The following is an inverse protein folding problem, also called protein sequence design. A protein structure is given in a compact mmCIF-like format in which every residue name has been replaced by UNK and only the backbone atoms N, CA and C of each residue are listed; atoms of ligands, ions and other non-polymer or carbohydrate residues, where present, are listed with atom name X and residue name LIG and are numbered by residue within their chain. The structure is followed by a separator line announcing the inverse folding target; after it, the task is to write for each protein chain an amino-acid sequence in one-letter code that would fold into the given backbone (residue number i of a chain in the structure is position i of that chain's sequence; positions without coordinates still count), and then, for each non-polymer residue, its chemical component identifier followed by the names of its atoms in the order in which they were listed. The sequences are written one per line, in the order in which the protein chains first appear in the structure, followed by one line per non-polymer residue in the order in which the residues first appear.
data_IF_497918269420
#
_entry.id   IF_497918269420
#
_cell.length_a   1.000
_cell.length_b   1.000
_cell.length_c   1.000
_cell.angle_alpha   90.00
_cell.angle_beta   90.00
_cell.angle_gamma   90.00
#
_symmetry.space_group_name_H-M   'P 1'
#
loop_
_entity.id
_entity.type
_entity.pdbx_description
1 polymer ?
#
# COMPACT_ATOMS: atom_id res chain seq x y z
N UNK A 1 -13.09 4.17 -14.96
CA UNK A 1 -12.56 5.60 -15.04
C UNK A 1 -11.27 5.24 -15.26
N UNK A 2 -10.51 5.53 -16.47
CA UNK A 2 -9.72 5.27 -16.77
C UNK A 2 -8.10 4.93 -16.06
N UNK A 3 -8.15 6.28 -15.33
CA UNK A 3 -6.58 5.63 -14.04
C UNK A 3 -7.24 4.66 -13.21
N UNK A 4 -8.34 4.42 -12.88
CA UNK A 4 -9.07 3.16 -11.96
C UNK A 4 -8.34 1.94 -12.74
N UNK A 5 -8.81 1.60 -13.92
CA UNK A 5 -9.17 0.61 -14.62
C UNK A 5 -7.24 0.45 -15.46
N UNK A 6 -6.66 1.40 -15.66
CA UNK A 6 -5.09 1.03 -15.84
C UNK A 6 -4.77 0.74 -14.46
N UNK A 7 -4.85 1.36 -13.28
CA UNK A 7 -4.67 0.70 -11.79
C UNK A 7 -4.34 -0.73 -11.79
N UNK A 8 -6.20 -0.84 -11.99
CA UNK A 8 -6.57 -2.48 -11.60
C UNK A 8 -6.20 -3.35 -12.69
N UNK A 9 -5.57 -3.02 -13.78
CA UNK A 9 -5.17 -4.07 -14.66
C UNK A 9 -3.32 -4.04 -14.72
N UNK A 10 -3.01 -3.47 -14.13
CA UNK A 10 -1.40 -3.19 -13.76
C UNK A 10 -0.94 -2.94 -15.16
N UNK A 11 -1.80 -1.45 -15.48
CA UNK A 11 -0.83 -1.14 -16.83
C UNK A 11 -0.05 0.12 -16.27
N UNK A 12 1.11 0.33 -15.95
CA UNK A 12 1.82 1.00 -15.53
C UNK A 12 1.70 2.51 -16.51
N UNK A 13 2.16 2.11 -17.96
CA UNK A 13 2.66 3.03 -18.95
C UNK A 13 0.70 4.04 -18.78
N UNK A 14 -0.27 3.33 -18.76
CA UNK A 14 -1.83 4.21 -19.27
C UNK A 14 -1.31 4.75 -17.67
N UNK A 15 -1.11 4.53 -16.58
CA UNK A 15 -1.67 4.96 -15.38
C UNK A 15 -0.61 6.20 -15.28
N UNK A 16 0.99 5.86 -15.56
CA UNK A 16 1.51 7.56 -15.58
C UNK A 16 1.32 8.21 -16.51
N UNK A 17 0.69 8.40 -17.68
CA UNK A 17 0.32 9.07 -18.58
C UNK A 17 -1.27 9.41 -17.90
N UNK A 18 -1.72 8.82 -17.49
CA UNK A 18 -3.08 9.96 -17.10
C UNK A 18 -2.32 10.88 -15.89
N UNK A 19 -1.64 10.40 -14.88
CA UNK A 19 -1.23 11.56 -13.93
C UNK A 19 -0.72 12.67 -14.62
N UNK A 20 0.29 11.99 -15.49
CA UNK A 20 0.81 13.24 -16.67
C UNK A 20 -0.10 13.90 -17.14
N UNK A 21 -1.12 13.69 -17.49
CA UNK A 21 -2.08 14.31 -18.54
C UNK A 21 -3.25 15.71 -17.00
N UNK A 22 -2.26 15.20 -15.95
CA UNK A 22 -3.59 15.73 -14.75
C UNK A 22 -4.88 15.26 -14.36
N UNK A 23 -5.26 13.68 -14.27
CA UNK A 23 -6.23 12.82 -14.27
C UNK A 23 -5.76 13.12 -12.50
N UNK A 24 -6.54 13.76 -11.88
CA UNK A 24 -6.49 13.57 -10.03
C UNK A 24 -6.31 12.30 -9.64
N UNK A 25 -5.01 12.43 -8.79
CA UNK A 25 -5.09 10.63 -7.98
C UNK A 25 -5.89 10.07 -7.41
N UNK A 26 -6.45 10.81 -6.91
CA UNK A 26 -7.66 10.95 -5.76
C UNK A 26 -8.98 10.39 -6.58
N UNK A 27 -8.94 10.74 -8.26
CA UNK A 27 -10.61 10.46 -9.00
C UNK A 27 -10.60 8.83 -8.58
N UNK A 28 -12.53 8.54 -8.18
CA UNK A 28 -13.20 7.69 -8.12
C UNK A 28 -14.04 7.10 -8.89
N UNK A 29 -14.15 5.49 -9.43
CA UNK A 29 -14.63 4.78 -10.21
C UNK A 29 -16.55 5.08 -9.66
N UNK A 30 -17.45 4.78 -10.71
CA UNK A 30 -18.69 4.49 -10.04
C UNK A 30 -19.18 3.54 -8.82
N UNK A 31 -17.46 3.00 -8.65
CA UNK A 31 -17.88 2.20 -7.35
C UNK A 31 -17.40 2.74 -5.66
N UNK A 32 -17.18 4.29 -6.08
CA UNK A 32 -15.79 5.18 -5.08
C UNK A 32 -14.60 4.37 -5.21
N UNK A 33 -14.08 3.63 -5.83
CA UNK A 33 -12.57 3.18 -5.68
C UNK A 33 -12.01 4.02 -6.32
N UNK A 34 -10.90 4.25 -6.28
CA UNK A 34 -9.55 5.13 -6.36
C UNK A 34 -8.57 4.30 -7.23
N UNK A 35 -7.47 4.66 -8.13
CA UNK A 35 -6.42 4.13 -8.55
C UNK A 35 -6.15 3.05 -7.54
N UNK A 36 -5.77 3.53 -6.22
CA UNK A 36 -4.98 2.70 -5.76
C UNK A 36 -5.70 1.50 -5.10
N UNK A 37 -7.31 1.34 -4.38
CA UNK A 37 -7.64 0.55 -4.32
C UNK A 37 -7.40 -0.22 -5.58
N UNK A 38 -7.70 0.28 -7.03
CA UNK A 38 -7.55 -0.99 -8.17
C UNK A 38 -6.49 -1.66 -8.12
N UNK A 39 -5.38 -0.95 -7.76
CA UNK A 39 -4.14 -1.61 -7.82
C UNK A 39 -3.41 -2.94 -6.83
N UNK A 40 -4.26 -2.09 -5.24
CA UNK A 40 -4.16 -3.09 -4.06
C UNK A 40 -4.96 -4.32 -4.08
N UNK A 41 -6.06 -3.84 -4.71
CA UNK A 41 -6.79 -5.13 -5.32
C UNK A 41 -6.31 -6.48 -5.97
N UNK A 42 -5.35 -5.70 -6.89
CA UNK A 42 -5.31 -6.79 -7.97
C UNK A 42 -3.71 -6.91 -7.54
N UNK A 43 -3.10 -6.78 -6.44
CA UNK A 43 -1.84 -6.82 -6.61
C UNK A 43 -0.69 -6.05 -6.71
N UNK A 44 -1.08 -4.77 -8.08
CA UNK A 44 0.34 -4.33 -9.09
C UNK A 44 0.71 -3.49 -8.14
N UNK A 45 2.03 -4.01 -7.42
CA UNK A 45 2.71 -3.50 -6.56
C UNK A 45 3.23 -1.77 -7.07
N UNK A 46 4.04 -2.45 -8.64
CA UNK A 46 4.76 -0.90 -9.41
C UNK A 46 3.67 0.47 -9.52
N UNK A 47 2.35 0.20 -10.26
CA UNK A 47 1.68 0.80 -9.75
C UNK A 47 0.82 1.41 -8.25
N UNK A 48 0.86 1.00 -7.30
CA UNK A 48 0.95 1.29 -5.63
C UNK A 48 1.95 2.00 -5.51
N UNK A 49 3.63 1.85 -6.41
CA UNK A 49 4.25 2.44 -5.81
C UNK A 49 4.42 3.84 -6.48
N UNK A 50 4.15 3.86 -7.83
CA UNK A 50 3.50 5.05 -8.92
C UNK A 50 2.58 5.98 -8.16
N UNK A 51 1.69 5.54 -7.54
CA UNK A 51 0.42 6.16 -6.75
C UNK A 51 0.96 7.25 -5.44
N UNK A 52 1.32 6.19 -4.82
CA UNK A 52 2.20 6.75 -3.43
C UNK A 52 3.51 7.68 -3.48
N UNK A 53 3.64 7.81 -4.47
CA UNK A 53 4.76 9.06 -4.96
C UNK A 53 4.08 10.59 -5.44
N UNK A 54 2.97 10.29 -5.58
CA UNK A 54 1.82 11.68 -6.05
C UNK A 54 1.27 12.11 -5.20
N UNK A 55 1.61 13.19 -5.04
CA UNK A 55 1.42 15.08 -4.26
C UNK A 55 0.22 14.57 -3.84
N UNK A 56 -0.53 14.89 -2.49
CA UNK A 56 -1.92 14.77 -2.20
C UNK A 56 -2.63 13.39 -2.18
N UNK A 57 -2.03 12.04 -2.90
CA UNK A 57 -2.45 11.67 -2.59
C UNK A 57 -3.58 10.96 -1.28
N UNK A 58 -4.43 10.52 -0.93
CA UNK A 58 -5.24 9.97 0.32
C UNK A 58 -5.54 8.69 0.20
N UNK A 59 -4.36 8.19 0.84
CA UNK A 59 -3.68 6.66 1.00
C UNK A 59 -5.34 5.73 1.47
N UNK A 60 -5.99 6.64 2.53
CA UNK A 60 -6.99 5.98 3.35
C UNK A 60 -8.69 6.29 3.10
N UNK A 61 -8.63 6.77 1.69
CA UNK A 61 -10.03 6.86 0.91
C UNK A 61 -10.47 5.33 0.76
N UNK A 62 -11.90 5.49 1.20
CA UNK A 62 -13.02 4.76 1.62
C UNK A 62 -14.42 4.75 0.31
N UNK A 63 -14.23 3.54 -0.36
CA UNK A 63 -14.71 3.31 -1.33
C UNK A 63 -17.04 3.13 -0.23
N UNK A 64 -17.49 2.67 -1.64
CA UNK A 64 -19.02 2.45 -1.41
C UNK A 64 -19.20 1.80 -0.15
N UNK A 65 -18.41 1.01 0.41
CA UNK A 65 -18.97 -0.02 1.40
C UNK A 65 -17.88 -0.25 2.20
N UNK A 66 -17.37 1.50 2.25
CA UNK A 66 -16.25 1.63 3.25
C UNK A 66 -15.00 0.85 3.31
N UNK A 67 -14.62 0.03 2.75
CA UNK A 67 -13.34 -0.22 2.11
C UNK A 67 -11.99 0.44 2.05
N UNK A 68 -10.91 0.30 2.38
CA UNK A 68 -9.75 1.06 1.94
C UNK A 68 -8.79 0.49 0.84
N UNK A 69 -7.88 1.01 0.44
CA UNK A 69 -7.10 -0.01 -0.29
C UNK A 69 -6.09 -0.92 0.40
N UNK A 70 -5.99 -0.79 1.60
CA UNK A 70 -5.02 -1.95 2.54
C UNK A 70 -6.58 -2.67 3.10
N UNK A 71 -7.49 -2.45 2.75
CA UNK A 71 -8.75 -3.45 3.17
C UNK A 71 -8.59 -4.52 2.22
N UNK A 72 -8.31 -4.06 0.92
CA UNK A 72 -8.41 -4.47 -0.78
C UNK A 72 -7.05 -5.36 -0.90
N UNK A 73 -6.08 -4.82 -0.38
CA UNK A 73 -4.46 -5.91 -0.50
C UNK A 73 -4.75 -6.93 0.87
N UNK A 74 -5.30 -6.91 2.02
CA UNK A 74 -5.50 -7.86 3.02
C UNK A 74 -6.18 -8.66 2.84
N UNK A 75 -7.79 -8.75 2.08
CA UNK A 75 -8.45 -9.68 1.79
C UNK A 75 -7.92 -10.17 0.63
N UNK A 76 -6.87 -9.63 -0.25
CA UNK A 76 -6.52 -10.67 -1.81
C UNK A 76 -5.29 -11.34 -1.30
N UNK A 77 -4.93 -10.90 -0.17
CA UNK A 77 -3.83 -11.47 0.82
C UNK A 77 -2.46 -11.07 -0.28
N UNK A 78 -2.18 -9.60 -0.77
CA UNK A 78 -0.98 -9.21 -1.41
C UNK A 78 -0.31 -8.48 -0.46
N UNK A 79 0.87 -9.79 -0.01
CA UNK A 79 1.39 -9.32 1.18
C UNK A 79 2.45 -8.09 1.08
N UNK A 80 3.17 -8.09 -0.41
CA UNK A 80 4.39 -6.87 -0.62
C UNK A 80 3.60 -5.29 -0.50
N UNK A 81 2.22 -5.13 -1.03
CA UNK A 81 1.28 -4.24 -1.08
C UNK A 81 0.66 -3.76 -0.01
N UNK A 82 1.00 -4.67 1.46
CA UNK A 82 0.07 -4.44 2.60
C UNK A 82 1.12 -3.80 3.29
N UNK A 83 2.26 -4.63 3.08
CA UNK A 83 3.74 -3.54 3.61
C UNK A 83 3.73 -1.93 3.19
N UNK A 84 4.37 -2.05 2.04
CA UNK A 84 3.68 -0.56 1.79
C UNK A 84 3.32 0.22 1.85
N UNK A 85 1.45 -0.29 1.72
CA UNK A 85 0.90 0.74 2.47
C UNK A 85 0.67 1.07 3.71
N UNK A 86 0.94 0.17 4.88
CA UNK A 86 1.62 1.01 6.06
C UNK A 86 2.70 1.60 6.37
N UNK A 87 3.79 0.85 5.37
CA UNK A 87 4.88 2.10 5.93
C UNK A 87 4.37 3.89 5.23
N UNK A 88 3.47 3.77 4.04
CA UNK A 88 3.37 5.32 3.70
C UNK A 88 1.92 5.75 4.75
N UNK A 89 1.69 5.35 6.06
CA UNK A 89 1.08 5.74 6.74
C UNK A 89 -0.48 5.08 6.52
N UNK A 90 -0.52 4.15 5.95
CA UNK A 90 -2.30 3.53 5.70
C UNK A 90 -2.83 3.19 7.15
N UNK A 91 -3.98 3.35 7.54
CA UNK A 91 -4.53 3.18 9.08
C UNK A 91 -5.06 1.55 8.66
N UNK A 92 -4.46 0.87 9.42
CA UNK A 92 -4.57 -0.39 9.80
C UNK A 92 -6.31 -0.67 10.88
N UNK A 93 -6.90 0.42 11.20
CA UNK A 93 -7.87 0.30 12.11
C UNK A 93 -9.10 1.14 11.51
N UNK A 94 -8.99 1.64 10.77
CA UNK A 94 -10.57 1.88 10.05
C UNK A 94 -11.32 0.33 9.69
N UNK A 95 -12.71 0.94 9.84
CA UNK A 95 -13.66 -0.19 9.97
C UNK A 95 -14.27 -0.19 8.47
N UNK A 96 -14.80 -0.78 7.43
CA UNK A 96 -15.68 -0.74 6.44
C UNK A 96 -17.08 -0.54 7.29
N UNK A 97 -18.26 -0.50 6.53
CA UNK A 97 -19.06 -0.35 6.87
C UNK A 97 -20.18 -1.89 7.08
N UNK A 98 -19.26 -3.07 7.43
CA UNK A 98 -19.37 -4.42 7.86
C UNK A 98 -18.70 -4.35 8.94
N UNK A 99 -18.62 -3.42 9.53
CA UNK A 99 -17.70 -3.38 10.97
C UNK A 99 -16.06 -4.80 10.54
N UNK A 100 -15.70 -4.28 9.30
CA UNK A 100 -14.59 -4.88 9.25
C UNK A 100 -13.22 -4.30 9.25
N UNK A 101 -11.93 -4.45 9.97
CA UNK A 101 -10.77 -4.08 9.85
C UNK A 101 -10.03 -4.87 8.72
N UNK A 102 -8.97 -4.10 7.83
CA UNK A 102 -8.14 -4.99 7.01
C UNK A 102 -7.43 -6.45 7.78
N UNK A 103 -7.63 -6.35 8.71
CA UNK A 103 -6.98 -7.55 9.56
C UNK A 103 -7.97 -8.53 10.05
N UNK A 104 -9.38 -8.24 10.39
CA UNK A 104 -10.44 -9.44 10.17
C UNK A 104 -10.76 -9.37 9.04
N UNK A 105 -10.49 -9.38 8.19
CA UNK A 105 -10.58 -9.81 6.43
C UNK A 105 -9.53 -10.71 6.10
N UNK A 106 -8.41 -10.49 6.40
CA UNK A 106 -6.96 -10.89 5.94
C UNK A 106 -7.19 -12.62 6.37
N UNK A 107 -7.10 -13.73 5.49
CA UNK A 107 -6.81 -15.09 5.23
C UNK A 107 -5.92 -15.39 5.18
N UNK A 108 -4.53 -14.53 5.61
CA UNK A 108 -3.37 -15.51 5.13
C UNK A 108 -2.72 -15.02 6.63
N UNK A 109 -2.11 -15.89 7.63
CA UNK A 109 -1.37 -15.62 8.88
C UNK A 109 -0.11 -14.75 8.80
N UNK A 110 0.51 -14.75 7.58
CA UNK A 110 1.50 -13.47 7.50
C UNK A 110 1.14 -11.90 7.53
N UNK A 111 -0.33 -11.91 6.91
CA UNK A 111 -0.49 -10.70 6.78
C UNK A 111 -1.58 -10.63 8.13
N UNK A 112 -2.20 -11.09 9.03
CA UNK A 112 -2.87 -11.34 10.14
C UNK A 112 -1.81 -10.86 10.99
N UNK A 113 -0.66 -11.16 11.04
CA UNK A 113 0.58 -10.89 11.96
C UNK A 113 1.20 -9.63 11.61
N UNK A 114 1.02 -9.15 10.40
CA UNK A 114 1.73 -7.93 9.98
C UNK A 114 0.84 -6.62 10.42
N UNK A 115 -0.51 -6.73 10.53
CA UNK A 115 -0.97 -6.38 10.78
C UNK A 115 -1.84 -6.52 12.26
N UNK A 116 -1.62 -7.22 13.21
CA UNK A 116 -1.43 -7.56 14.44
C UNK A 116 -0.62 -6.46 14.86
N UNK A 117 1.02 -6.62 14.21
CA UNK A 117 2.08 -5.66 15.01
C UNK A 117 2.69 -4.35 14.47
N UNK A 118 1.16 -3.70 14.45
CA UNK A 118 1.85 -2.24 13.75
C UNK A 118 3.22 -1.72 13.26
N UNK A 119 3.68 -2.30 12.30
CA UNK A 119 4.89 -2.42 11.71
C UNK A 119 5.92 -2.37 12.90
N UNK A 120 6.13 -3.22 13.99
CA UNK A 120 6.85 -3.55 14.66
C UNK A 120 8.17 -4.36 13.65
N UNK A 121 8.29 -3.69 12.46
CA UNK A 121 9.65 -5.02 12.13
C UNK A 121 10.47 -3.55 11.85
N UNK A 122 11.18 -3.16 13.23
CA UNK A 122 12.80 -2.76 13.26
C UNK A 122 13.56 -3.43 12.31
N UNK A 123 13.97 -2.36 11.15
CA UNK A 123 15.47 -2.46 10.17
C UNK A 123 16.53 -2.75 11.16
N UNK A 124 16.65 -3.74 11.40
CA UNK A 124 17.89 -4.67 11.84
C UNK A 124 19.09 -4.09 10.40
N UNK A 125 19.18 -2.42 9.96
CA UNK A 125 19.86 -2.29 9.36
C UNK A 125 21.24 -2.38 10.30
N UNK A 126 22.24 -3.42 10.59
CA UNK A 126 23.02 -3.92 11.23
C UNK A 126 23.90 -2.57 11.13
N UNK A 127 24.24 -1.92 12.32
CA UNK A 127 25.46 -1.22 13.13
C UNK A 127 26.88 -2.05 12.22
N UNK A 128 27.38 -1.42 11.56
CA UNK A 128 28.30 -2.11 11.18
C UNK A 128 29.48 -1.27 11.90
N UNK A 129 29.64 -1.66 13.48
CA UNK A 129 30.76 -1.28 14.36
C UNK A 129 31.63 -1.99 13.58
N UNK A 130 32.81 -1.39 12.69
CA UNK A 130 34.15 -1.56 12.53
C UNK A 130 34.67 -1.09 14.15
N UNK A 131 34.87 -1.80 15.17
CA UNK A 131 36.09 -1.31 16.06
C UNK A 131 37.07 -1.41 15.56
N UNK A 132 37.84 -0.25 15.14
CA UNK A 132 38.83 0.30 15.73
C UNK A 132 40.22 -0.08 14.91
N UNK A 133 40.48 1.09 14.13
CA UNK A 133 42.17 1.21 13.74
C UNK A 133 43.14 1.26 14.92
N UNK A 134 43.86 0.37 15.34
CA UNK A 134 44.91 0.65 16.59
C UNK A 134 44.88 -1.35 16.98
N UNK A 135 46.03 -2.19 16.72
CA UNK A 135 47.20 -1.43 16.56
C UNK A 135 48.42 -2.12 16.06
N UNK A 136 49.68 -1.96 15.04
CA UNK A 136 50.51 -2.46 15.68
C UNK A 136 50.88 -3.52 14.58
N UNK A 137 52.11 -3.96 14.03
CA UNK A 137 53.49 -4.62 13.74
C UNK A 137 54.01 -3.91 12.94
N UNK A 138 55.22 -4.06 13.42
CA UNK A 138 56.54 -3.59 13.07
C UNK A 138 57.20 -2.16 12.15
#
# INVERSE_FOLDING_TARGET
MLIVDAARRGNYELLDECLEAGVSVNALDKAGCSALHGAAHAGHFDCVMRLLKEPKLEINLQNKIGDTPLHCAAVKGHLEVVKVLLQHGANSDLINRENHTPRSLAKRGTIITLLDQGLEYEETERQGDDPADSEDSD
#
